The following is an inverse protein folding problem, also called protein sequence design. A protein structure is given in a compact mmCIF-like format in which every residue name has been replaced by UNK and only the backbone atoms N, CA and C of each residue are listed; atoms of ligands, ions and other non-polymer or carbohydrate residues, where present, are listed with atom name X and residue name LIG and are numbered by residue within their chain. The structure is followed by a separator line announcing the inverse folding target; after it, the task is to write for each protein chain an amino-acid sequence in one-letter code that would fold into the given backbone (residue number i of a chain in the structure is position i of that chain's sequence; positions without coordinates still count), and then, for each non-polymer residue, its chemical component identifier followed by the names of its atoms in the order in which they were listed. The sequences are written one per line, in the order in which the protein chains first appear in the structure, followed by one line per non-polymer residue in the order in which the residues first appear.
data_IF_823020882452
#
_entry.id   IF_823020882452
#
_cell.length_a   1.000
_cell.length_b   1.000
_cell.length_c   1.000
_cell.angle_alpha   90.00
_cell.angle_beta   90.00
_cell.angle_gamma   90.00
#
_symmetry.space_group_name_H-M   'P 1'
#
loop_
_entity.id
_entity.type
_entity.pdbx_description
1 polymer ?
#
# COMPACT_ATOMS: atom_id res chain seq x y z
N UNK A 1 14.99 5.77 -10.25
CA UNK A 1 13.95 5.92 -9.03
C UNK A 1 14.31 6.06 -7.99
N UNK A 2 13.20 6.59 -7.34
CA UNK A 2 12.89 6.96 -5.77
C UNK A 2 12.45 6.35 -5.19
N UNK A 3 12.85 6.27 -3.94
CA UNK A 3 12.56 6.27 -2.68
C UNK A 3 11.73 7.16 -1.68
N UNK A 4 11.03 7.01 -1.03
CA UNK A 4 10.67 7.85 -0.10
C UNK A 4 10.71 7.27 1.38
N UNK A 5 12.05 7.93 2.17
CA UNK A 5 11.60 7.15 3.46
C UNK A 5 12.32 8.28 4.30
N UNK A 6 11.25 8.36 5.87
CA UNK A 6 12.23 8.99 6.40
C UNK A 6 12.21 8.16 7.95
N UNK A 7 13.47 8.48 8.36
CA UNK A 7 13.98 7.36 9.82
C UNK A 7 13.14 7.70 10.95
N UNK A 8 12.33 8.34 11.34
CA UNK A 8 11.57 8.79 11.91
C UNK A 8 9.73 8.19 12.33
N UNK A 9 9.86 7.02 11.55
CA UNK A 9 9.14 5.74 11.19
C UNK A 9 9.43 4.73 11.86
N UNK A 10 10.70 4.63 12.00
CA UNK A 10 11.01 3.52 13.05
C UNK A 10 11.03 3.68 14.29
N UNK A 11 10.73 4.86 14.55
CA UNK A 11 10.66 5.47 16.05
C UNK A 11 9.34 4.57 17.27
N UNK A 12 8.57 3.93 16.65
CA UNK A 12 7.59 3.21 17.53
C UNK A 12 7.79 1.83 17.29
N UNK A 13 7.21 1.14 18.55
CA UNK A 13 7.43 -0.25 18.60
C UNK A 13 6.58 -0.48 19.24
N UNK A 14 5.81 -1.85 19.46
CA UNK A 14 5.36 -2.95 20.46
C UNK A 14 5.84 -4.25 20.75
N UNK A 15 6.21 -4.62 21.85
CA UNK A 15 7.18 -5.49 21.99
C UNK A 15 6.24 -6.91 21.00
N UNK A 16 6.79 -7.39 20.22
CA UNK A 16 6.18 -8.53 19.97
C UNK A 16 4.85 -8.25 18.15
N UNK A 17 4.66 -7.30 18.34
CA UNK A 17 3.76 -6.72 16.89
C UNK A 17 4.49 -6.77 15.63
N UNK A 18 4.02 -7.46 14.60
CA UNK A 18 4.52 -8.12 13.41
C UNK A 18 4.79 -7.01 12.76
N UNK A 19 4.02 -5.40 12.69
CA UNK A 19 4.24 -4.13 12.30
C UNK A 19 5.91 -3.54 12.55
N UNK A 20 6.53 -3.31 12.47
CA UNK A 20 7.88 -3.17 13.43
C UNK A 20 8.88 -2.13 12.62
N UNK A 21 9.99 -1.80 13.44
CA UNK A 21 11.07 -0.89 12.48
C UNK A 21 11.88 -1.20 11.75
N UNK A 22 12.11 -3.02 12.15
CA UNK A 22 12.82 -3.38 11.07
C UNK A 22 12.83 -3.95 9.44
N UNK A 23 11.13 -3.41 9.50
CA UNK A 23 10.29 -3.72 7.79
C UNK A 23 11.22 -2.72 7.17
N UNK A 24 11.25 -1.86 7.76
CA UNK A 24 11.91 -0.05 7.20
C UNK A 24 13.34 -0.21 6.97
N UNK A 25 14.32 -0.33 8.60
CA UNK A 25 15.78 -0.38 8.51
C UNK A 25 16.26 -1.41 7.61
N UNK A 26 15.67 -2.36 7.81
CA UNK A 26 16.19 -3.63 7.17
C UNK A 26 16.51 -3.65 5.61
N UNK A 27 15.37 -3.06 5.13
CA UNK A 27 15.13 -3.08 3.84
C UNK A 27 15.52 -1.91 3.28
N UNK A 28 15.67 -0.49 4.32
CA UNK A 28 16.61 0.43 3.90
C UNK A 28 18.53 0.11 3.29
N UNK A 29 18.23 -0.70 4.37
CA UNK A 29 19.99 -1.54 4.61
C UNK A 29 20.58 -1.99 3.25
N UNK A 30 19.55 -3.30 3.10
CA UNK A 30 19.44 -3.97 1.51
C UNK A 30 19.00 -3.26 0.59
N UNK A 31 19.12 -2.05 0.29
CA UNK A 31 18.44 -1.12 -1.12
C UNK A 31 19.80 -0.26 -1.26
N UNK A 32 20.41 0.21 -0.01
CA UNK A 32 21.28 0.66 0.14
C UNK A 32 22.60 0.16 -0.47
N UNK A 33 22.47 -1.21 -0.44
CA UNK A 33 24.06 -2.00 -0.28
C UNK A 33 23.76 -2.32 -1.76
N UNK A 34 22.90 -2.79 -2.40
CA UNK A 34 22.83 -3.26 -3.94
C UNK A 34 23.05 -2.04 -4.91
N UNK A 35 23.24 -2.78 -6.08
CA UNK A 35 24.32 -1.96 -7.05
C UNK A 35 23.70 -1.94 -8.55
N UNK A 36 22.41 -2.94 -8.18
CA UNK A 36 21.62 -3.05 -9.70
C UNK A 36 20.55 -1.73 -9.76
N UNK A 37 19.80 -0.96 -9.33
CA UNK A 37 19.30 0.04 -9.43
C UNK A 37 19.56 1.44 -8.55
N UNK A 38 19.45 2.17 -9.88
CA UNK A 38 20.41 4.02 -9.14
C UNK A 38 18.91 4.03 -8.54
N UNK A 39 19.28 4.34 -7.41
CA UNK A 39 18.00 5.03 -6.24
C UNK A 39 18.60 6.76 -5.55
N UNK A 40 17.51 7.33 -5.60
CA UNK A 40 17.61 8.52 -5.41
C UNK A 40 16.47 8.40 -3.94
N UNK A 41 17.25 8.67 -3.02
CA UNK A 41 16.09 9.00 -1.62
C UNK A 41 16.16 10.49 -1.62
N UNK A 42 15.11 10.53 -1.39
CA UNK A 42 14.30 11.98 -0.75
C UNK A 42 13.12 11.85 0.59
N UNK A 43 12.89 12.57 1.49
CA UNK A 43 12.41 12.58 2.49
C UNK A 43 10.54 12.86 1.98
N UNK A 44 9.87 12.50 2.98
CA UNK A 44 8.24 12.93 2.69
C UNK A 44 7.98 14.61 2.55
N UNK A 45 6.95 14.78 1.56
CA UNK A 45 6.70 15.81 1.39
C UNK A 45 5.95 16.99 2.60
N UNK A 46 5.59 17.84 2.69
CA UNK A 46 4.03 18.32 3.16
C UNK A 46 2.97 17.15 3.43
N UNK A 47 2.14 17.37 4.59
CA UNK A 47 1.26 16.45 4.73
C UNK A 47 0.03 17.70 4.66
N UNK A 48 -0.81 17.68 3.87
CA UNK A 48 -1.99 18.46 3.48
C UNK A 48 -2.97 18.02 4.07
N UNK A 49 -3.00 18.50 5.44
CA UNK A 49 -4.95 18.53 6.28
C UNK A 49 -6.19 18.31 5.61
N UNK A 50 -6.65 18.79 4.26
CA UNK A 50 -7.42 19.33 3.60
C UNK A 50 -7.25 17.89 2.63
N UNK A 51 -5.96 16.90 1.92
CA UNK A 51 -5.83 16.10 1.39
C UNK A 51 -6.46 14.87 2.41
N UNK A 52 -6.50 15.12 3.53
CA UNK A 52 -6.75 13.86 5.06
C UNK A 52 -7.88 14.05 4.75
N UNK A 53 -8.86 14.89 5.19
CA UNK A 53 -10.18 15.37 5.02
C UNK A 53 -10.95 14.98 4.10
N UNK A 54 -10.39 14.67 2.89
CA UNK A 54 -11.33 13.98 1.58
C UNK A 54 -11.62 12.51 1.95
N UNK A 55 -10.19 11.98 2.45
CA UNK A 55 -10.52 10.70 2.69
C UNK A 55 -11.15 10.28 4.15
N UNK A 56 -10.91 11.07 4.82
CA UNK A 56 -11.30 10.45 6.85
C UNK A 56 -11.95 11.64 7.36
N UNK A 57 -12.64 10.90 8.37
CA UNK A 57 -13.62 12.01 8.98
C UNK A 57 -12.31 12.82 9.79
N UNK A 58 -12.96 14.34 10.62
CA UNK A 58 -12.02 15.11 11.62
C UNK A 58 -12.21 14.45 12.62
N UNK A 59 -13.25 13.40 13.30
CA UNK A 59 -13.01 12.93 14.23
C UNK A 59 -12.19 11.79 13.96
N UNK A 60 -11.62 11.20 13.34
CA UNK A 60 -10.62 10.41 13.57
C UNK A 60 -9.48 10.85 13.57
N UNK A 61 -9.22 12.33 12.50
CA UNK A 61 -7.81 13.04 12.43
C UNK A 61 -7.76 13.67 14.16
N UNK A 62 -8.85 13.66 14.74
CA UNK A 62 -8.86 13.94 16.29
C UNK A 62 -7.93 13.16 17.11
N UNK A 63 -9.07 11.94 16.93
CA UNK A 63 -8.32 10.86 17.87
C UNK A 63 -7.25 10.37 17.35
N UNK A 64 -6.56 11.02 16.75
CA UNK A 64 -5.07 10.34 16.36
C UNK A 64 -4.15 11.19 17.79
N UNK A 65 -4.62 12.17 18.11
CA UNK A 65 -3.80 12.58 19.62
C UNK A 65 -4.22 12.44 20.91
N UNK A 66 -5.01 11.37 21.01
CA UNK A 66 -5.57 10.70 21.93
C UNK A 66 -4.44 9.40 22.61
N UNK A 67 -4.46 9.46 23.48
CA UNK A 67 -3.78 8.40 24.51
C UNK A 67 -4.96 7.02 24.90
N UNK A 68 -5.30 6.49 23.70
CA UNK A 68 -6.49 5.45 23.83
C UNK A 68 -6.33 4.44 22.22
N UNK A 69 -5.77 2.98 22.44
CA UNK A 69 -5.87 2.44 21.51
C UNK A 69 -7.34 2.12 20.89
N UNK A 70 -7.10 2.22 19.41
CA UNK A 70 -7.97 2.03 18.31
C UNK A 70 -9.00 0.69 18.26
N UNK A 71 -8.08 -0.10 18.27
CA UNK A 71 -8.76 -1.46 18.14
C UNK A 71 -7.37 -2.60 18.90
N UNK A 72 -7.28 -3.71 19.34
CA UNK A 72 -6.16 -4.83 19.87
C UNK A 72 -5.03 -4.74 19.36
N UNK A 73 -5.31 -4.31 17.85
CA UNK A 73 -3.90 -4.66 16.80
C UNK A 73 -3.58 -3.40 16.32
N UNK A 74 -4.42 -1.76 16.69
CA UNK A 74 -3.58 -0.76 16.30
C UNK A 74 -3.74 0.17 17.51
N UNK A 75 -2.47 0.07 18.33
CA UNK A 75 -2.38 0.28 19.75
C UNK A 75 -2.05 2.01 19.33
N UNK A 76 -2.30 3.18 20.28
CA UNK A 76 -1.67 4.24 19.99
C UNK A 76 -0.19 3.72 20.58
N UNK A 77 0.32 4.96 19.43
CA UNK A 77 1.87 5.79 19.94
C UNK A 77 1.91 6.98 20.56
N UNK A 78 2.93 7.32 21.23
CA UNK A 78 3.49 9.04 21.14
C UNK A 78 3.60 8.98 19.81
N UNK A 79 3.26 10.46 19.58
CA UNK A 79 3.06 10.88 18.23
C UNK A 79 3.44 10.34 16.80
N UNK A 80 2.16 8.94 17.24
CA UNK A 80 1.48 8.22 15.62
C UNK A 80 0.99 9.20 15.49
N UNK A 81 0.27 10.11 15.23
CA UNK A 81 -0.30 11.43 14.25
C UNK A 81 0.40 12.18 13.56
N UNK A 82 1.79 11.88 14.03
CA UNK A 82 3.30 13.11 13.24
C UNK A 82 3.95 11.75 12.07
N UNK A 83 3.71 10.49 12.49
CA UNK A 83 4.39 9.63 11.59
C UNK A 83 2.94 9.53 10.64
N UNK A 84 1.93 9.11 11.10
CA UNK A 84 0.63 8.88 10.05
C UNK A 84 0.89 9.82 9.13
N UNK A 85 0.91 10.56 9.34
CA UNK A 85 0.88 12.32 8.64
C UNK A 85 1.97 12.67 8.30
N UNK A 86 3.27 11.69 8.49
CA UNK A 86 4.54 11.64 7.47
C UNK A 86 4.21 10.43 6.48
N UNK A 87 3.93 9.33 6.52
CA UNK A 87 3.02 8.46 5.53
C UNK A 87 2.21 9.01 4.48
N UNK A 88 1.65 9.47 4.61
CA UNK A 88 0.63 10.45 4.47
C UNK A 88 1.61 11.28 2.87
N UNK A 89 2.41 12.21 3.67
CA UNK A 89 2.99 13.20 3.03
C UNK A 89 4.18 12.77 1.85
N UNK A 90 4.23 11.18 2.17
CA UNK A 90 4.99 10.61 1.46
C UNK A 90 4.28 9.95 0.20
N UNK A 91 3.26 9.85 0.83
CA UNK A 91 1.98 9.18 -0.77
C UNK A 91 1.90 10.09 -1.32
N UNK A 92 1.18 11.55 -1.01
CA UNK A 92 1.47 12.71 -1.87
C UNK A 92 2.26 13.12 -2.23
N UNK A 93 3.87 13.26 -2.26
CA UNK A 93 4.81 13.12 -2.85
C UNK A 93 5.24 12.07 -4.09
N UNK A 94 4.82 10.83 -3.71
CA UNK A 94 5.12 9.52 -4.34
C UNK A 94 3.99 10.25 -5.54
N UNK A 95 2.46 10.67 -5.06
CA UNK A 95 2.02 10.65 -6.27
C UNK A 95 2.54 11.90 -7.30
N UNK A 96 2.87 13.54 -6.82
CA UNK A 96 3.91 14.22 -7.33
C UNK A 96 4.91 13.68 -8.45
N UNK A 97 6.11 12.60 -7.36
CA UNK A 97 7.00 12.16 -8.67
C UNK A 97 6.23 11.33 -9.69
N UNK A 98 5.29 10.01 -9.43
CA UNK A 98 4.66 9.33 -11.04
C UNK A 98 3.93 10.88 -11.89
N UNK A 99 3.06 11.75 -11.54
CA UNK A 99 3.14 12.91 -12.01
C UNK A 99 4.10 13.28 -12.96
N UNK A 100 5.18 13.26 -12.54
CA UNK A 100 7.03 13.90 -13.11
C UNK A 100 7.21 12.89 -14.24
N UNK A 101 6.58 11.84 -14.14
CA UNK A 101 7.26 10.42 -14.64
C UNK A 101 8.21 9.65 -14.14
N UNK A 102 8.44 10.14 -12.82
CA UNK A 102 9.52 8.82 -11.95
C UNK A 102 8.83 7.90 -11.83
N UNK A 103 9.53 6.90 -11.86
CA UNK A 103 9.47 5.46 -10.78
C UNK A 103 9.58 5.64 -9.53
N UNK A 104 8.58 5.24 -8.50
CA UNK A 104 8.52 5.53 -7.07
C UNK A 104 8.17 4.88 -6.49
N UNK A 105 8.69 4.82 -5.07
CA UNK A 105 8.29 4.09 -3.90
C UNK A 105 8.47 4.20 -2.75
N UNK A 106 7.50 4.45 -2.26
CA UNK A 106 6.96 5.18 -0.76
C UNK A 106 7.50 4.07 0.30
N UNK A 107 8.68 3.87 1.02
CA UNK A 107 8.83 3.05 2.25
C UNK A 107 8.40 3.70 3.79
N UNK A 108 7.64 3.78 3.93
CA UNK A 108 7.11 4.21 5.01
C UNK A 108 6.53 3.38 6.08
N UNK A 109 6.17 3.82 7.53
CA UNK A 109 5.37 3.33 8.01
C UNK A 109 4.80 3.95 8.95
N UNK A 110 2.91 4.20 9.39
CA UNK A 110 2.45 3.03 9.37
C UNK A 110 2.12 2.95 8.06
N UNK A 111 1.67 1.51 7.48
CA UNK A 111 0.76 1.32 6.77
C UNK A 111 -0.99 1.92 6.33
N UNK A 112 -1.68 1.67 5.76
CA UNK A 112 -3.02 2.81 5.14
C UNK A 112 -3.90 1.87 5.23
N UNK A 113 -3.86 0.94 4.39
CA UNK A 113 -4.99 0.21 3.28
C UNK A 113 -6.55 0.01 4.19
N UNK A 114 -6.25 -0.58 5.66
CA UNK A 114 -7.35 -1.08 6.74
C UNK A 114 -7.74 0.32 7.46
N UNK A 115 -7.48 1.55 7.14
CA UNK A 115 -7.88 2.45 7.49
C UNK A 115 -9.36 3.06 6.70
N UNK A 116 -10.65 2.98 7.34
CA UNK A 116 -12.10 3.36 6.36
C UNK A 116 -11.58 4.71 6.85
N UNK A 117 -12.90 5.46 6.58
CA UNK A 117 -13.45 6.75 6.93
C UNK A 117 -13.12 7.14 8.48
N UNK A 118 -13.77 6.84 8.93
CA UNK A 118 -13.82 6.93 10.85
C UNK A 118 -13.12 5.60 11.60
N UNK A 119 -12.36 5.18 11.08
CA UNK A 119 -11.88 3.99 11.81
C UNK A 119 -10.19 3.78 11.85
N UNK A 120 -9.24 3.74 12.71
CA UNK A 120 -8.15 3.01 12.50
C UNK A 120 -7.81 1.70 12.92
N UNK A 121 -7.39 0.78 11.91
CA UNK A 121 -7.44 -0.56 12.15
C UNK A 121 -6.28 -1.76 11.42
N UNK A 122 -6.58 -2.52 11.81
CA UNK A 122 -4.97 -2.94 11.01
C UNK A 122 -3.85 -2.83 10.52
N UNK A 123 -3.14 -2.25 11.78
CA UNK A 123 -1.89 -1.38 11.77
C UNK A 123 -1.88 -0.07 11.39
N UNK A 124 -3.25 0.29 10.64
CA UNK A 124 -3.19 1.82 9.54
C UNK A 124 -3.91 2.64 10.17
N UNK A 125 -3.87 3.77 10.39
CA UNK A 125 -3.87 5.16 11.37
C UNK A 125 -4.90 5.78 10.15
N UNK A 126 -4.33 6.27 9.16
CA UNK A 126 -4.62 6.62 7.89
C UNK A 126 -4.47 6.05 6.64
N UNK A 127 -5.33 6.15 5.32
CA UNK A 127 -5.21 5.32 4.08
C UNK A 127 -4.83 6.08 3.37
N UNK A 128 -3.35 6.02 3.21
CA UNK A 128 -2.16 6.55 2.54
C UNK A 128 -2.63 6.45 1.29
N UNK A 129 -2.72 5.39 0.62
CA UNK A 129 -3.40 5.45 -0.94
C UNK A 129 -4.33 5.85 -1.22
N UNK A 130 -5.52 5.73 -0.58
CA UNK A 130 -6.98 6.87 -0.87
C UNK A 130 -7.04 8.04 -0.84
N UNK A 131 -5.93 8.82 0.18
CA UNK A 131 -5.76 9.75 0.13
C UNK A 131 -5.17 10.83 -1.01
N UNK A 132 -4.08 9.68 -1.57
CA UNK A 132 -3.30 10.58 -2.51
C UNK A 132 -4.34 9.93 -4.14
N UNK A 133 -4.79 8.70 -4.02
CA UNK A 133 -5.89 8.73 -5.05
C UNK A 133 -7.39 10.18 -4.97
N UNK A 134 -7.22 10.24 -4.17
CA UNK A 134 -8.71 11.36 -3.97
C UNK A 134 -7.63 13.12 -3.96
N UNK A 135 -6.82 12.65 -3.74
CA UNK A 135 -5.80 14.14 -3.92
C UNK A 135 -5.38 13.90 -6.29
N UNK A 136 -5.42 13.13 -6.31
CA UNK A 136 -5.08 12.91 -7.76
C UNK A 136 -6.48 13.27 -8.50
N UNK A 137 -7.25 12.93 -8.14
CA UNK A 137 -8.84 12.98 -8.72
C UNK A 137 -9.06 14.56 -8.54
N UNK A 138 -8.78 15.49 -7.32
CA UNK A 138 -9.42 16.30 -6.93
C UNK A 138 -8.43 17.84 -7.88
N UNK A 139 -7.09 16.97 -8.09
CA UNK A 139 -6.31 17.85 -8.91
C UNK A 139 -6.36 17.54 -10.60
N UNK A 140 -7.61 17.07 -11.08
CA UNK A 140 -8.08 16.69 -12.61
C UNK A 140 -7.53 15.75 -13.57
N UNK A 141 -6.65 14.41 -12.52
CA UNK A 141 -6.62 13.01 -13.31
C UNK A 141 -8.13 12.42 -13.42
N UNK A 142 -8.63 12.39 -14.75
CA UNK A 142 -10.25 11.47 -14.65
C UNK A 142 -10.15 10.56 -14.22
N UNK A 143 -9.00 9.56 -13.93
CA UNK A 143 -9.56 8.00 -13.73
C UNK A 143 -8.18 7.42 -12.85
N UNK A 144 -8.11 7.27 -11.64
CA UNK A 144 -7.56 6.80 -11.14
C UNK A 144 -7.87 5.47 -10.41
N UNK A 145 -6.81 4.38 -10.47
CA UNK A 145 -7.17 3.53 -10.32
C UNK A 145 -6.25 2.89 -8.83
N UNK A 146 -6.80 2.05 -7.65
CA UNK A 146 -5.91 1.67 -6.74
C UNK A 146 -5.75 0.08 -7.10
N UNK A 147 -4.48 -0.19 -6.93
CA UNK A 147 -4.41 -1.97 -7.39
C UNK A 147 -3.35 -2.11 -6.07
N UNK A 148 -4.35 -3.03 -5.12
CA UNK A 148 -4.11 -3.85 -3.82
C UNK A 148 -3.33 -5.06 -3.84
N UNK A 149 -2.42 -5.56 -3.45
CA UNK A 149 -1.68 -7.17 -4.02
C UNK A 149 -1.38 -7.41 -2.37
N UNK A 150 -1.56 -6.42 -1.06
CA UNK A 150 -1.64 -6.79 0.06
C UNK A 150 -2.53 -8.38 0.16
N UNK A 151 -1.78 -9.31 0.99
CA UNK A 151 -2.95 -10.48 1.22
C UNK A 151 -3.72 -10.64 1.96
N UNK A 152 -4.06 -8.87 2.28
CA UNK A 152 -5.12 -9.07 3.27
C UNK A 152 -5.98 -7.96 3.04
N UNK A 153 -7.20 -8.02 2.53
CA UNK A 153 -8.30 -7.37 1.96
C UNK A 153 -8.23 -5.86 2.74
N UNK A 154 -8.24 -4.87 1.69
CA UNK A 154 -8.43 -3.14 1.84
C UNK A 154 -8.90 -2.60 2.18
N UNK A 155 -10.23 -3.02 2.80
CA UNK A 155 -11.14 -2.48 2.90
C UNK A 155 -11.36 -1.43 3.26
N UNK A 156 -10.28 -0.84 3.91
CA UNK A 156 -10.81 0.92 4.00
C UNK A 156 -10.65 1.67 3.18
N UNK A 157 -9.69 1.20 1.99
CA UNK A 157 -9.36 1.68 0.45
C UNK A 157 -10.75 1.56 -0.10
N UNK A 158 -11.27 0.11 -0.10
CA UNK A 158 -12.74 0.03 -0.64
C UNK A 158 -13.77 0.79 -0.09
N UNK A 159 -13.88 1.13 1.62
CA UNK A 159 -15.17 1.84 1.47
C UNK A 159 -14.80 3.36 1.13
N UNK A 160 -13.46 3.88 1.23
CA UNK A 160 -12.97 5.06 1.04
C UNK A 160 -13.57 5.42 -0.91
N UNK A 161 -13.18 4.76 -1.64
CA UNK A 161 -13.30 4.84 -2.95
C UNK A 161 -14.20 4.43 -3.54
N UNK A 162 -15.79 3.55 -2.45
CA UNK A 162 -16.87 3.23 -3.07
C UNK A 162 -17.65 4.42 -3.75
N UNK A 163 -18.21 4.11 -4.61
CA UNK A 163 -19.20 4.88 -5.74
C UNK A 163 -18.54 6.39 -5.62
N UNK A 164 -17.05 6.28 -5.85
CA UNK A 164 -16.22 7.44 -6.23
C UNK A 164 -16.26 7.40 -7.66
N UNK A 165 -16.54 8.81 -8.16
CA UNK A 165 -16.82 8.96 -9.79
C UNK A 165 -15.00 8.83 -10.25
N UNK A 166 -14.54 8.08 -11.05
CA UNK A 166 -13.35 8.43 -11.70
C UNK A 166 -12.44 7.60 -10.69
N UNK A 167 -13.04 6.58 -9.57
CA UNK A 167 -11.94 6.16 -8.79
C UNK A 167 -12.67 4.46 -9.26
N UNK A 168 -11.31 3.61 -9.14
CA UNK A 168 -11.90 2.30 -9.30
C UNK A 168 -10.84 1.52 -8.14
N UNK A 169 -11.22 0.10 -7.22
CA UNK A 169 -10.29 -0.22 -6.19
C UNK A 169 -10.00 -1.63 -6.99
N UNK A 170 -9.04 -2.38 -6.62
CA UNK A 170 -8.42 -3.46 -7.10
C UNK A 170 -7.85 -4.41 -5.72
N UNK A 171 -8.45 -4.95 -5.15
CA UNK A 171 -7.83 -5.87 -4.19
C UNK A 171 -7.93 -7.47 -4.60
N UNK A 172 -6.42 -7.97 -4.26
CA UNK A 172 -6.36 -9.82 -4.20
C UNK A 172 -5.77 -9.92 -2.89
N UNK A 173 -6.82 -10.78 -2.43
CA UNK A 173 -6.50 -10.72 -0.84
C UNK A 173 -6.85 -12.28 -0.94
N UNK A 174 -6.19 -12.44 0.26
CA UNK A 174 -6.81 -14.38 0.98
C UNK A 174 -8.20 -14.13 1.80
N UNK A 175 -8.93 -15.59 1.82
CA UNK A 175 -9.80 -15.33 1.96
C UNK A 175 -10.35 -17.05 2.21
N UNK A 176 -10.84 -16.81 3.74
CA UNK A 176 -10.93 -16.07 5.14
C UNK A 176 -9.49 -15.66 5.57
N UNK A 177 -9.44 -14.65 5.70
CA UNK A 177 -8.44 -13.75 6.28
C UNK A 177 -9.01 -12.36 6.92
N UNK A 178 -8.25 -11.89 8.08
CA UNK A 178 -8.25 -10.65 8.58
C UNK A 178 -8.91 -9.33 6.94
N UNK A 179 -9.72 -8.55 7.16
CA UNK A 179 -10.73 -8.49 8.32
C UNK A 179 -11.45 -8.55 8.25
N UNK A 180 -11.94 -10.21 7.41
CA UNK A 180 -12.75 -10.75 7.06
C UNK A 180 -14.25 -10.55 5.79
N UNK A 181 -13.92 -9.84 4.77
CA UNK A 181 -14.40 -8.64 4.05
C UNK A 181 -13.81 -8.95 2.67
N UNK A 182 -14.88 -8.29 1.50
CA UNK A 182 -13.99 -8.78 0.34
C UNK A 182 -14.31 -9.84 -0.55
N UNK A 183 -15.13 -10.38 -0.04
CA UNK A 183 -15.69 -11.94 -1.03
C UNK A 183 -16.06 -11.89 -1.88
N UNK A 184 -16.95 -10.30 -2.26
CA UNK A 184 -17.04 -9.98 -3.84
C UNK A 184 -17.16 -8.71 -4.65
N UNK A 185 -17.28 -8.29 -5.07
CA UNK A 185 -17.47 -7.10 -5.61
C UNK A 185 -18.60 -6.13 -5.45
N UNK A 186 -17.81 -4.62 -4.64
CA UNK A 186 -19.16 -3.77 -4.47
C UNK A 186 -18.96 -2.43 -5.22
N UNK A 187 -20.54 -2.09 -5.25
CA UNK A 187 -21.31 -1.14 -5.92
C UNK A 187 -20.15 -1.90 -8.18
N UNK A 188 -19.73 -0.75 -8.66
CA UNK A 188 -19.83 -0.43 -9.96
C UNK A 188 -18.08 -0.08 -9.73
N UNK A 189 -17.24 0.35 -8.95
CA UNK A 189 -16.03 0.52 -8.71
C UNK A 189 -15.14 -0.22 -7.82
N UNK A 190 -15.67 -1.32 -7.27
CA UNK A 190 -14.71 -1.91 -6.28
C UNK A 190 -15.02 -3.84 -6.81
N UNK A 191 -13.56 -3.98 -7.19
CA UNK A 191 -13.58 -5.63 -7.76
C UNK A 191 -12.50 -6.02 -6.87
N UNK A 192 -13.27 -7.21 -6.17
CA UNK A 192 -12.70 -8.39 -5.08
C UNK A 192 -12.44 -9.60 -5.54
N UNK A 193 -10.89 -9.80 -5.24
CA UNK A 193 -10.40 -11.51 -6.20
C UNK A 193 -10.08 -12.23 -5.33
N UNK A 194 -10.87 -12.82 -3.86
CA UNK A 194 -10.84 -13.75 -2.55
C UNK A 194 -10.08 -15.25 -3.17
N UNK A 195 -8.65 -14.84 -2.66
CA UNK A 195 -7.96 -15.99 -2.85
C UNK A 195 -7.89 -16.97 -1.66
N UNK A 196 -8.41 -18.10 -1.73
CA UNK A 196 -8.17 -19.36 -0.49
C UNK A 196 -6.48 -19.37 -0.15
N UNK A 197 -6.58 -19.67 1.01
CA UNK A 197 -5.64 -19.91 1.70
C UNK A 197 -5.20 -21.27 1.31
N UNK A 198 -3.44 -21.33 1.40
CA UNK A 198 -2.75 -22.31 1.09
C UNK A 198 -3.16 -22.21 -1.10
N UNK A 199 -3.22 -21.34 -1.81
CA UNK A 199 -3.43 -22.10 -3.22
C UNK A 199 -2.75 -22.34 -3.97
N UNK A 200 -2.48 -22.83 -4.65
CA UNK A 200 -0.86 -23.12 -5.46
C UNK A 200 -0.64 -21.79 -6.42
N UNK A 201 1.06 -21.62 -6.10
CA UNK A 201 1.59 -20.26 -6.33
C UNK A 201 1.36 -20.28 -7.98
N UNK A 202 1.51 -20.93 -8.92
CA UNK A 202 0.44 -20.56 -9.96
C UNK A 202 -0.84 -20.19 -10.28
N UNK A 203 -2.13 -20.80 -9.45
CA UNK A 203 -3.13 -20.40 -9.71
C UNK A 203 -3.36 -18.88 -9.10
N UNK A 204 -2.49 -18.82 -7.84
CA UNK A 204 -2.29 -17.36 -7.21
C UNK A 204 -2.18 -16.32 -8.02
N UNK A 205 -0.89 -16.88 -8.49
CA UNK A 205 -0.63 -15.71 -10.25
C UNK A 205 -1.43 -15.54 -10.93
N UNK A 206 -2.27 -16.96 -11.46
CA UNK A 206 -3.18 -16.52 -12.45
C UNK A 206 -4.38 -15.89 -11.96
N UNK A 207 -4.75 -15.40 -10.94
CA UNK A 207 -5.58 -14.43 -10.06
C UNK A 207 -5.02 -12.87 -10.32
N UNK A 208 -3.63 -12.69 -10.42
CA UNK A 208 -3.06 -11.81 -10.00
C UNK A 208 -3.11 -11.30 -11.09
N UNK A 209 -2.55 -11.68 -12.72
CA UNK A 209 -2.79 -11.69 -13.98
C UNK A 209 -3.75 -11.37 -14.50
N UNK A 210 -5.13 -11.92 -13.60
CA UNK A 210 -6.78 -11.22 -14.43
C UNK A 210 -7.26 -9.96 -13.89
N UNK A 211 -6.82 -9.78 -12.95
CA UNK A 211 -6.97 -8.15 -11.62
C UNK A 211 -5.79 -7.43 -12.75
N UNK A 212 -5.08 -7.81 -13.21
CA UNK A 212 -4.09 -6.97 -13.80
C UNK A 212 -4.36 -6.52 -15.10
N UNK A 213 -5.12 -7.48 -16.00
CA UNK A 213 -6.14 -7.35 -16.92
C UNK A 213 -7.07 -6.25 -16.94
N UNK A 214 -8.18 -6.85 -16.10
CA UNK A 214 -8.94 -5.78 -15.90
C UNK A 214 -8.42 -4.40 -15.25
N UNK A 215 -7.89 -4.59 -14.27
CA UNK A 215 -7.31 -2.91 -14.31
C UNK A 215 -6.78 -2.13 -15.62
N UNK A 216 -5.79 -2.95 -16.31
CA UNK A 216 -5.82 -2.65 -18.08
C UNK A 216 -6.80 -1.89 -18.45
N UNK A 217 -8.11 -2.62 -18.68
CA UNK A 217 -9.31 -2.33 -19.38
C UNK A 217 -10.43 -0.94 -18.62
N UNK A 218 -9.81 -1.35 -17.10
CA UNK A 218 -10.73 0.50 -16.87
C UNK A 218 -9.69 1.86 -17.14
N UNK A 219 -8.67 1.12 -17.71
CA UNK A 219 -7.79 2.41 -18.15
C UNK A 219 -7.85 3.64 -17.51
N UNK A 220 -6.87 3.72 -16.57
CA UNK A 220 -6.37 4.61 -15.28
C UNK A 220 -6.09 5.63 -16.10
N UNK A 221 -5.70 6.47 -16.03
CA UNK A 221 -4.74 7.91 -16.05
C UNK A 221 -3.52 7.99 -15.04
N UNK A 222 -4.03 7.31 -13.78
CA UNK A 222 -3.01 6.83 -12.98
C UNK A 222 -3.36 5.80 -12.02
N UNK A 223 -1.92 5.33 -11.35
CA UNK A 223 -2.62 3.85 -10.45
C UNK A 223 -1.68 4.02 -9.16
N UNK A 224 -2.51 3.72 -8.16
CA UNK A 224 -1.60 3.60 -6.72
C UNK A 224 -1.34 2.35 -6.30
N UNK A 225 -0.11 1.82 -5.96
CA UNK A 225 -0.41 0.90 -5.68
C UNK A 225 -0.20 0.62 -4.17
N UNK A 226 -0.59 -0.23 -3.28
CA UNK A 226 -0.92 -1.21 -1.81
C UNK A 226 0.00 -1.98 -2.24
N UNK A 227 1.07 -1.69 -2.11
CA UNK A 227 2.40 -3.30 -2.09
C UNK A 227 3.03 -3.42 -0.39
N UNK A 228 1.37 -4.46 -0.79
CA UNK A 228 1.72 -5.48 0.35
C UNK A 228 2.35 -6.98 0.04
N UNK A 229 3.76 -7.51 0.80
CA UNK A 229 4.50 -8.73 0.49
C UNK A 229 4.34 -9.78 1.30
N UNK A 230 2.94 -9.92 2.01
CA UNK A 230 2.72 -11.20 2.77
C UNK A 230 1.58 -12.00 1.84
N UNK A 231 1.59 -11.90 0.65
CA UNK A 231 1.30 -13.17 0.11
C UNK A 231 2.19 -13.99 0.07
N UNK A 232 3.45 -13.48 0.34
CA UNK A 232 4.58 -14.60 0.49
C UNK A 232 4.47 -15.62 1.25
N UNK A 233 5.15 -16.54 0.56
CA UNK A 233 4.84 -18.08 0.73
C UNK A 233 5.41 -18.45 2.55
N UNK A 234 6.73 -17.75 3.38
CA UNK A 234 7.06 -17.71 4.35
C UNK A 234 6.68 -16.65 5.12
N UNK A 235 5.26 -15.52 5.37
CA UNK A 235 4.89 -14.91 5.66
C UNK A 235 4.25 -15.33 7.01
N UNK A 236 4.65 -14.55 8.17
CA UNK A 236 3.88 -15.46 9.27
C UNK A 236 2.45 -15.27 9.25
N UNK A 237 1.70 -13.96 9.23
CA UNK A 237 0.14 -13.41 8.79
C UNK A 237 -0.51 -13.99 8.08
N UNK A 238 -0.21 -15.13 6.98
CA UNK A 238 -1.13 -15.31 5.95
C UNK A 238 -0.47 -16.66 5.47
N UNK A 239 -1.02 -16.92 4.50
CA UNK A 239 -1.22 -18.90 4.23
C UNK A 239 -1.01 -18.78 2.50
N UNK A 240 -0.26 -17.21 2.23
CA UNK A 240 -0.15 -17.29 0.96
C UNK A 240 1.44 -18.13 0.34
N UNK A 241 1.42 -18.30 -1.18
CA UNK A 241 2.35 -18.61 -1.53
C UNK A 241 2.80 -18.01 -2.80
N UNK A 242 3.77 -16.96 -2.88
CA UNK A 242 4.49 -16.25 -3.79
C UNK A 242 5.23 -16.35 -3.42
N UNK A 243 6.43 -16.03 -4.46
CA UNK A 243 8.06 -16.14 -3.93
C UNK A 243 8.01 -14.85 -4.92
N UNK A 244 9.75 -13.73 -4.79
CA UNK A 244 10.38 -13.11 -4.94
C UNK A 244 10.11 -12.70 -6.40
N UNK A 245 10.18 -14.17 -7.68
CA UNK A 245 9.83 -13.77 -8.55
C UNK A 245 8.40 -13.60 -8.66
N UNK A 246 7.32 -13.67 -8.27
CA UNK A 246 5.99 -13.03 -8.19
C UNK A 246 5.82 -11.71 -8.35
N UNK A 247 7.07 -11.16 -7.29
CA UNK A 247 6.70 -9.76 -7.30
C UNK A 247 7.22 -8.93 -7.91
N UNK A 248 8.75 -9.48 -9.07
CA UNK A 248 9.65 -9.19 -9.84
C UNK A 248 8.66 -8.87 -11.17
N UNK A 249 7.89 -10.07 -11.44
CA UNK A 249 6.98 -10.44 -12.51
C UNK A 249 5.32 -8.88 -12.23
N UNK A 250 5.04 -8.62 -11.04
CA UNK A 250 4.19 -8.16 -10.49
C UNK A 250 4.80 -6.35 -10.53
N UNK A 251 6.12 -6.57 -10.39
CA UNK A 251 6.64 -5.07 -10.90
C UNK A 251 6.50 -4.82 -12.53
N UNK A 252 6.87 -5.97 -13.16
CA UNK A 252 6.79 -5.93 -14.57
C UNK A 252 5.68 -5.46 -15.53
N UNK A 253 4.93 -6.33 -14.22
CA UNK A 253 2.84 -6.05 -15.31
C UNK A 253 2.76 -4.87 -14.94
N UNK A 254 2.94 -4.20 -13.93
CA UNK A 254 2.34 -2.94 -13.70
C UNK A 254 2.83 -1.51 -14.22
N UNK A 255 4.69 -2.12 -14.31
CA UNK A 255 5.27 -0.86 -15.31
C UNK A 255 5.05 -0.93 -17.01
N UNK A 256 4.29 -2.16 -16.99
CA UNK A 256 4.06 -2.72 -18.85
C UNK A 256 2.32 -1.82 -18.77
N UNK A 257 1.77 -1.45 -18.22
CA UNK A 257 0.77 -0.46 -18.03
C UNK A 257 0.92 0.92 -19.19
N UNK A 258 1.95 1.16 -18.96
CA UNK A 258 2.68 2.78 -19.29
C UNK A 258 1.68 3.82 -18.59
N UNK A 259 1.50 3.65 -17.72
CA UNK A 259 0.55 5.00 -16.79
C UNK A 259 1.43 5.50 -15.98
N UNK A 260 1.55 6.86 -15.28
CA UNK A 260 2.10 7.09 -14.31
C UNK A 260 1.34 6.20 -12.87
N UNK A 261 2.21 5.29 -12.00
CA UNK A 261 2.17 5.28 -11.20
C UNK A 261 2.99 5.20 -9.91
N UNK A 262 2.62 5.16 -8.40
CA UNK A 262 3.53 5.26 -7.38
C UNK A 262 2.79 4.05 -6.38
N UNK A 263 3.65 3.47 -6.00
CA UNK A 263 3.50 2.52 -4.81
C UNK A 263 4.23 2.69 -3.45
N UNK A 264 2.77 2.58 -2.50
CA UNK A 264 3.18 2.72 -1.09
C UNK A 264 3.13 1.27 0.04
N UNK A 265 4.35 1.05 0.46
CA UNK A 265 4.30 0.03 1.17
C UNK A 265 3.35 -0.36 2.41
N UNK A 266 2.69 -1.43 2.01
CA UNK A 266 1.47 -1.90 3.40
C UNK A 266 2.10 -3.28 3.99
N UNK A 267 1.42 -4.47 3.80
CA UNK A 267 1.74 -5.57 4.49
C UNK A 267 3.47 -6.18 4.29
N UNK A 268 3.60 -7.71 4.92
CA UNK A 268 4.91 -7.82 4.50
C UNK A 268 6.05 -7.98 5.92
N UNK A 269 5.77 -9.32 6.57
CA UNK A 269 6.18 -9.17 7.99
C UNK A 269 7.49 -10.39 7.81
N UNK A 270 7.60 -11.37 7.13
CA UNK A 270 8.73 -12.04 6.69
C UNK A 270 9.97 -11.10 7.31
N UNK A 271 11.52 -11.92 7.39
CA UNK A 271 12.65 -11.49 7.19
C UNK A 271 13.13 -10.99 6.24
N UNK A 272 12.38 -11.77 4.85
CA UNK A 272 12.52 -11.70 3.42
C UNK A 272 12.20 -10.47 2.93
N UNK A 273 11.26 -9.60 3.75
CA UNK A 273 10.61 -8.35 3.09
C UNK A 273 11.38 -7.65 2.39
N UNK A 274 13.22 -7.34 2.78
CA UNK A 274 13.93 -6.66 1.74
C UNK A 274 14.00 -7.39 0.17
N UNK A 275 14.56 -8.57 0.53
CA UNK A 275 14.74 -9.07 -1.03
C UNK A 275 13.26 -8.90 -2.04
N UNK A 276 12.06 -9.29 -1.06
CA UNK A 276 11.20 -9.13 -2.08
C UNK A 276 10.91 -7.83 -2.84
N UNK A 277 10.54 -6.68 -1.51
CA UNK A 277 10.87 -5.27 -2.15
C UNK A 277 11.73 -5.24 -2.95
N UNK A 278 12.66 -5.40 -2.85
CA UNK A 278 13.81 -5.32 -4.69
C UNK A 278 13.42 -6.01 -5.53
N UNK A 279 12.99 -7.29 -5.33
CA UNK A 279 12.54 -7.95 -7.03
C UNK A 279 11.48 -7.04 -7.15
N UNK A 280 10.25 -6.81 -6.87
CA UNK A 280 9.60 -5.74 -7.30
C UNK A 280 9.67 -4.48 -7.55
N UNK A 281 10.96 -3.72 -7.08
CA UNK A 281 11.65 -2.33 -7.60
C UNK A 281 11.70 -2.39 -8.68
N UNK A 282 13.09 -3.82 -8.97
CA UNK A 282 13.62 -4.64 -10.31
C UNK A 282 12.45 -4.58 -11.12
N UNK A 283 11.44 -4.98 -11.06
CA UNK A 283 10.16 -5.15 -12.38
C UNK A 283 9.87 -4.00 -12.65
N UNK A 284 9.52 -2.66 -11.89
CA UNK A 284 8.83 -1.68 -11.80
C UNK A 284 10.12 -0.95 -12.87
N UNK A 285 11.85 -1.21 -12.32
CA UNK A 285 12.74 -0.24 -12.80
C UNK A 285 12.78 -1.02 -14.68
N UNK A 286 12.05 -2.45 -15.02
CA UNK A 286 12.82 -3.14 -15.99
C UNK A 286 13.92 -3.67 -16.24
N UNK A 287 15.00 -3.97 -14.92
CA UNK A 287 16.20 -4.63 -14.58
C UNK A 287 16.16 -6.08 -13.82
#
# INVERSE_FOLDING_TARGET
MRIITDERCTSYSHPGHPERPERISSTREKLRRQTELPIDWSNPGPCDEAAILRAHSSDLVTRLIRSEDFDTDTPFFPNIADYARASVGAALEALQAARAGETVFSLMRPPGHHATRNRAMGFCYLNNVAIAALEALANGTRRVAVFDFDVHHGNGTESILLNNPGAAFFSIHQFPCYPGTGTRNVGANCFNYPVPPQTLRGEYRHVLASAVEHLQSFKPGMVGVSAGFDAYARDPLAQGSLEAEDFYWLGQSLRNLGVPLFSLLEGGYSPDLPDLILAYLKGLAGK
#
